data_IF_341057322988
#
_entry.id   IF_341057322988
#
_cell.length_a   1.000
_cell.length_b   1.000
_cell.length_c   1.000
_cell.angle_alpha   90.00
_cell.angle_beta   90.00
_cell.angle_gamma   90.00
#
_symmetry.space_group_name_H-M   'P 1'
#
loop_
_entity.id
_entity.type
_entity.pdbx_description
1 polymer ?
#
# COMPACT_ATOMS: atom_id res chain seq x y z
N UNK A 1 4.20 -46.10 15.70
CA UNK A 1 4.15 -45.44 14.62
C UNK A 1 3.99 -44.12 14.43
N UNK A 2 4.91 -43.38 14.30
CA UNK A 2 4.65 -41.64 14.15
C UNK A 2 4.93 -41.70 12.97
N UNK A 3 3.93 -40.76 12.47
CA UNK A 3 4.01 -40.19 11.08
C UNK A 3 4.79 -38.82 11.02
N UNK A 4 5.56 -38.88 10.89
CA UNK A 4 7.21 -37.61 10.24
C UNK A 4 5.95 -36.89 8.58
N UNK A 5 5.43 -35.44 9.69
CA UNK A 5 4.87 -34.49 8.55
C UNK A 5 5.54 -33.41 8.14
N UNK A 6 6.64 -33.73 7.15
CA UNK A 6 7.61 -33.07 6.75
C UNK A 6 7.02 -31.73 6.43
N UNK A 7 7.29 -30.70 7.29
CA UNK A 7 6.49 -29.29 6.92
C UNK A 7 7.36 -28.51 5.83
N UNK A 8 7.17 -28.76 4.59
CA UNK A 8 7.45 -27.99 3.71
C UNK A 8 7.09 -26.90 3.78
N UNK A 9 8.07 -25.54 3.84
CA UNK A 9 7.93 -24.50 4.61
C UNK A 9 7.37 -23.88 2.99
N UNK A 10 6.13 -23.44 2.43
CA UNK A 10 4.99 -22.80 1.91
C UNK A 10 5.42 -21.47 1.25
N UNK A 11 6.32 -21.70 0.17
CA UNK A 11 6.76 -20.24 -0.49
C UNK A 11 5.46 -19.73 -0.66
N UNK A 12 5.18 -18.33 -0.52
CA UNK A 12 3.81 -17.99 -1.49
C UNK A 12 4.54 -17.79 -2.70
N UNK A 13 3.59 -18.24 -3.83
CA UNK A 13 4.44 -18.88 -4.76
C UNK A 13 4.29 -17.09 -5.61
N UNK A 14 5.32 -17.25 -6.27
CA UNK A 14 5.97 -16.61 -7.55
C UNK A 14 4.75 -16.84 -8.85
N UNK A 15 4.29 -18.16 -8.62
CA UNK A 15 2.62 -17.88 -8.88
C UNK A 15 2.04 -16.77 -9.39
N UNK A 16 1.68 -16.03 -8.00
CA UNK A 16 1.05 -15.08 -7.79
C UNK A 16 1.01 -13.68 -8.63
N UNK A 17 2.78 -13.26 -9.22
CA UNK A 17 3.01 -12.65 -10.02
C UNK A 17 2.59 -12.89 -11.32
N UNK A 18 2.83 -14.17 -11.80
CA UNK A 18 2.65 -14.14 -13.24
C UNK A 18 1.58 -14.02 -13.93
N UNK A 19 0.30 -14.44 -12.94
CA UNK A 19 -1.04 -14.52 -13.28
C UNK A 19 -1.90 -13.33 -13.69
N UNK A 20 -1.05 -11.81 -13.21
CA UNK A 20 -2.01 -10.66 -12.74
C UNK A 20 -2.03 -9.83 -14.28
N UNK A 21 -2.58 -9.98 -15.12
CA UNK A 21 -3.31 -9.02 -16.22
C UNK A 21 -3.34 -8.17 -15.48
N UNK A 22 -3.67 -7.10 -16.42
CA UNK A 22 -3.44 -5.60 -15.61
C UNK A 22 -4.43 -5.71 -14.96
N UNK A 23 -4.27 -5.04 -13.61
CA UNK A 23 -5.25 -5.18 -12.62
C UNK A 23 -6.54 -4.09 -12.90
N UNK A 24 -7.54 -3.98 -13.14
CA UNK A 24 -8.39 -3.00 -14.01
C UNK A 24 -9.01 -2.29 -12.96
N UNK A 25 -8.93 -1.00 -13.36
CA UNK A 25 -9.07 -0.03 -12.63
C UNK A 25 -10.15 0.52 -13.13
N UNK A 26 -11.62 0.65 -11.84
CA UNK A 26 -12.83 0.58 -12.02
C UNK A 26 -13.55 2.00 -11.28
N UNK A 27 -14.03 2.86 -12.06
CA UNK A 27 -14.92 3.66 -11.91
C UNK A 27 -16.08 3.81 -10.60
N UNK A 28 -16.00 4.21 -9.14
CA UNK A 28 -16.60 3.41 -8.34
C UNK A 28 -18.51 4.29 -8.48
N UNK A 29 -18.24 5.35 -9.00
CA UNK A 29 -18.92 6.31 -9.15
C UNK A 29 -20.55 5.84 -9.72
N UNK A 30 -20.39 4.54 -10.58
CA UNK A 30 -21.48 4.21 -11.19
C UNK A 30 -21.42 2.73 -10.71
N UNK A 31 -20.94 2.01 -10.21
CA UNK A 31 -20.40 0.72 -9.41
C UNK A 31 -21.66 0.53 -8.54
N UNK A 32 -22.57 -0.56 -8.78
CA UNK A 32 -23.57 -0.89 -7.31
C UNK A 32 -22.68 -2.07 -6.87
N UNK A 33 -22.96 -2.36 -5.49
CA UNK A 33 -22.54 -3.12 -4.61
C UNK A 33 -22.82 -4.58 -5.22
N UNK A 34 -24.12 -4.91 -5.35
CA UNK A 34 -24.09 -6.13 -6.73
C UNK A 34 -23.54 -6.60 -7.16
N UNK A 35 -23.27 -5.30 -8.12
CA UNK A 35 -22.26 -5.72 -9.64
C UNK A 35 -20.61 -5.74 -9.13
N UNK A 36 -20.65 -5.30 -7.91
CA UNK A 36 -19.45 -5.54 -7.43
C UNK A 36 -19.11 -6.74 -6.83
N UNK A 37 -20.17 -7.44 -6.09
CA UNK A 37 -19.69 -8.52 -5.61
C UNK A 37 -20.10 -9.34 -6.66
N UNK A 38 -20.85 -9.29 -7.59
CA UNK A 38 -20.48 -10.57 -9.00
C UNK A 38 -19.58 -10.82 -9.44
N UNK A 39 -18.93 -9.17 -10.01
CA UNK A 39 -17.56 -9.02 -10.99
C UNK A 39 -16.44 -9.24 -10.07
N UNK A 40 -16.29 -8.63 -8.71
CA UNK A 40 -15.00 -9.16 -8.33
C UNK A 40 -15.20 -10.18 -7.17
N UNK A 41 -15.74 -9.64 -5.99
CA UNK A 41 -15.41 -10.18 -4.87
C UNK A 41 -15.75 -11.95 -4.87
N UNK A 42 -17.28 -12.27 -5.73
CA UNK A 42 -17.44 -13.60 -5.95
C UNK A 42 -16.16 -14.34 -6.53
N UNK A 43 -15.63 -13.71 -7.69
CA UNK A 43 -14.63 -14.43 -8.67
C UNK A 43 -13.40 -14.51 -7.85
N UNK A 44 -13.19 -13.19 -6.42
CA UNK A 44 -11.69 -13.09 -6.03
C UNK A 44 -11.26 -12.17 -7.19
N UNK A 45 -11.70 -11.57 -8.07
CA UNK A 45 -10.75 -10.19 -8.74
C UNK A 45 -10.24 -9.61 -8.77
N UNK A 46 -9.03 -9.45 -8.29
CA UNK A 46 -8.28 -8.09 -7.91
C UNK A 46 -8.82 -6.76 -8.84
N UNK A 47 -8.88 -5.91 -8.13
CA UNK A 47 -9.58 -4.24 -8.64
C UNK A 47 -9.12 -3.23 -8.13
N UNK A 48 -8.45 -1.74 -8.76
CA UNK A 48 -8.44 -0.59 -7.77
C UNK A 48 -9.88 -0.07 -8.19
N UNK A 49 -10.39 0.69 -7.38
CA UNK A 49 -11.81 1.55 -7.29
C UNK A 49 -11.11 2.66 -7.35
N UNK A 50 -11.64 3.38 -8.29
CA UNK A 50 -11.20 5.13 -8.20
C UNK A 50 -12.94 5.69 -7.99
N UNK A 51 -12.60 6.74 -7.73
CA UNK A 51 -13.69 7.82 -8.00
C UNK A 51 -13.58 9.21 -8.28
N UNK A 52 -14.46 9.30 -9.33
CA UNK A 52 -13.77 10.02 -9.96
C UNK A 52 -14.66 11.70 -9.67
N UNK A 53 -15.70 11.51 -9.10
CA UNK A 53 -16.53 13.05 -8.59
C UNK A 53 -16.01 13.38 -6.81
N UNK A 54 -14.96 12.45 -6.38
CA UNK A 54 -14.99 13.49 -4.74
C UNK A 54 -12.97 13.84 -4.95
N UNK A 55 -13.33 14.69 -5.72
CA UNK A 55 -12.11 15.78 -5.84
C UNK A 55 -11.85 16.44 -4.29
N UNK A 56 -10.86 15.77 -3.62
CA UNK A 56 -10.97 16.48 -2.37
C UNK A 56 -11.98 16.58 -0.80
N UNK A 57 -12.70 16.99 -1.36
CA UNK A 57 -14.04 17.79 -0.31
C UNK A 57 -15.33 16.81 -0.16
N UNK A 58 -15.01 15.41 -0.87
CA UNK A 58 -16.47 14.74 -0.63
C UNK A 58 -16.52 13.75 0.37
N UNK A 59 -15.11 13.67 1.35
CA UNK A 59 -14.81 12.93 2.65
C UNK A 59 -14.21 14.34 3.57
N UNK A 60 -14.67 15.38 4.18
CA UNK A 60 -14.46 15.81 5.59
C UNK A 60 -13.33 15.08 6.21
N UNK A 61 -13.32 13.72 6.39
CA UNK A 61 -12.36 12.91 6.82
C UNK A 61 -11.45 12.47 5.99
N UNK A 62 -11.35 12.73 4.70
CA UNK A 62 -10.06 12.53 3.36
C UNK A 62 -8.88 13.77 3.31
N UNK A 63 -9.76 15.09 3.54
CA UNK A 63 -9.67 16.25 3.93
C UNK A 63 -8.52 16.03 5.51
N UNK A 64 -9.37 15.89 5.83
CA UNK A 64 -8.49 15.84 7.58
C UNK A 64 -7.40 14.90 7.13
N UNK A 65 -7.73 13.23 6.70
CA UNK A 65 -7.26 12.49 6.83
C UNK A 65 -5.53 13.05 6.09
N UNK A 66 -5.63 13.73 5.17
CA UNK A 66 -4.62 14.27 4.32
C UNK A 66 -3.91 14.90 5.03
N UNK A 67 -4.28 15.82 6.02
CA UNK A 67 -3.54 16.59 7.47
C UNK A 67 -3.26 15.87 8.32
N UNK A 68 -3.83 14.67 8.79
CA UNK A 68 -3.55 13.55 10.11
C UNK A 68 -2.46 12.17 9.51
N UNK A 69 -2.34 12.54 8.29
CA UNK A 69 -1.72 11.50 7.27
C UNK A 69 -0.85 11.86 7.09
N UNK A 70 -0.67 13.14 6.92
CA UNK A 70 0.70 13.91 6.42
C UNK A 70 1.98 13.61 7.27
N UNK A 71 3.29 13.40 6.13
CA UNK A 71 4.45 13.25 7.20
C UNK A 71 4.84 13.71 8.64
N UNK A 72 4.40 15.47 8.61
CA UNK A 72 4.63 16.01 9.62
C UNK A 72 3.59 16.05 10.67
N UNK A 73 2.47 15.52 10.55
CA UNK A 73 1.81 15.05 11.46
C UNK A 73 1.83 13.79 11.88
N UNK A 74 2.19 12.41 11.37
CA UNK A 74 3.23 11.47 12.14
C UNK A 74 4.18 11.43 12.26
N UNK A 75 5.25 12.89 12.24
CA UNK A 75 5.86 12.54 12.92
C UNK A 75 5.93 13.33 14.60
N UNK A 76 4.97 14.32 14.32
CA UNK A 76 4.95 14.61 15.49
C UNK A 76 3.49 14.17 16.58
N UNK A 77 2.87 12.99 16.39
CA UNK A 77 1.76 12.05 16.91
C UNK A 77 2.88 10.82 16.75
N UNK A 78 3.88 10.49 16.44
CA UNK A 78 4.27 9.06 16.33
C UNK A 78 5.54 9.14 16.51
N UNK A 79 6.81 10.09 16.29
CA UNK A 79 8.04 10.11 16.16
C UNK A 79 8.62 9.11 16.63
N UNK A 80 8.74 9.25 17.98
CA UNK A 80 8.98 8.25 19.18
C UNK A 80 8.74 6.68 19.04
N UNK A 81 8.02 6.46 18.22
CA UNK A 81 7.46 4.81 17.45
C UNK A 81 8.63 4.29 16.79
N UNK A 82 8.87 3.15 17.66
CA UNK A 82 10.14 2.09 17.07
C UNK A 82 9.19 1.16 15.80
N UNK A 83 9.73 1.63 14.56
CA UNK A 83 8.89 0.93 13.43
C UNK A 83 9.94 -0.19 12.73
N UNK A 84 9.47 -1.35 12.63
CA UNK A 84 10.02 -1.80 11.75
C UNK A 84 10.33 -1.66 10.12
N UNK A 85 11.53 -1.69 9.54
CA UNK A 85 12.04 -1.01 8.26
C UNK A 85 12.29 -2.21 7.10
N UNK A 86 11.68 -2.55 6.26
CA UNK A 86 12.01 -3.68 5.38
C UNK A 86 12.58 -3.01 4.13
N UNK A 87 13.97 -3.07 4.73
CA UNK A 87 15.24 -2.69 3.64
C UNK A 87 15.34 -3.23 2.54
N UNK A 88 14.44 -4.17 1.69
CA UNK A 88 14.88 -5.37 0.92
C UNK A 88 16.25 -6.50 0.77
N UNK A 89 16.48 -6.36 2.23
CA UNK A 89 17.40 -7.18 2.95
C UNK A 89 16.97 -8.17 4.10
N UNK A 90 17.40 -9.34 4.05
CA UNK A 90 16.42 -10.28 5.00
C UNK A 90 16.48 -10.02 6.45
N UNK A 91 17.57 -8.72 6.72
CA UNK A 91 17.50 -8.40 8.02
C UNK A 91 16.52 -7.26 8.09
N UNK A 92 15.39 -7.40 9.38
CA UNK A 92 14.39 -6.35 9.76
C UNK A 92 15.17 -5.46 10.66
N UNK A 93 15.29 -4.51 10.48
CA UNK A 93 15.80 -3.27 11.12
C UNK A 93 14.61 -2.30 11.66
N UNK A 94 14.50 -2.20 13.01
CA UNK A 94 13.97 -1.12 13.94
C UNK A 94 14.75 -0.01 13.76
N UNK A 95 13.55 1.22 13.38
CA UNK A 95 14.08 2.80 13.76
C UNK A 95 13.09 3.39 14.16
N UNK A 96 13.27 4.79 14.73
CA UNK A 96 11.94 5.72 15.32
C UNK A 96 11.26 6.33 14.18
N UNK A 97 10.21 6.08 13.84
CA UNK A 97 9.50 6.62 12.98
C UNK A 97 9.83 7.87 12.23
N UNK A 98 10.53 9.05 13.00
CA UNK A 98 11.12 10.53 12.71
C UNK A 98 11.99 9.85 11.85
N UNK A 99 12.97 9.06 12.38
CA UNK A 99 14.31 8.96 11.61
C UNK A 99 13.96 8.51 9.92
N UNK A 100 12.92 7.52 10.26
CA UNK A 100 12.46 6.99 8.91
C UNK A 100 12.30 7.73 7.64
N UNK A 101 11.12 9.27 8.28
CA UNK A 101 10.56 10.13 7.41
C UNK A 101 11.26 11.11 6.83
N UNK A 102 12.68 11.50 8.26
CA UNK A 102 13.46 12.12 7.73
C UNK A 102 14.47 11.50 6.11
N UNK A 103 14.78 10.20 6.80
CA UNK A 103 15.91 9.50 5.36
C UNK A 103 14.47 9.24 3.61
N UNK A 104 13.34 9.14 4.14
CA UNK A 104 12.84 9.28 3.11
C UNK A 104 12.37 10.17 2.16
N UNK A 105 12.32 11.69 3.33
CA UNK A 105 12.42 12.90 2.34
C UNK A 105 13.30 13.51 2.34
N UNK A 106 14.35 13.08 2.08
CA UNK A 106 15.74 12.94 1.45
C UNK A 106 16.32 11.98 0.27
N UNK A 107 15.70 11.06 0.40
CA UNK A 107 15.87 10.18 -0.95
C UNK A 107 14.61 10.95 -2.08
N UNK A 108 13.50 11.75 -1.88
CA UNK A 108 12.41 12.05 -2.39
C UNK A 108 13.29 13.42 -3.44
N UNK A 109 14.06 14.11 -2.39
CA UNK A 109 14.44 14.97 -3.28
C UNK A 109 15.72 15.14 -4.34
N UNK A 110 15.96 13.79 -4.80
CA UNK A 110 16.88 13.29 -6.02
C UNK A 110 15.86 13.06 -6.91
N UNK A 111 14.73 13.04 -7.29
CA UNK A 111 13.71 12.64 -7.92
C UNK A 111 13.59 14.04 -9.40
N UNK A 112 14.13 15.16 -8.67
CA UNK A 112 13.40 16.49 -10.21
C UNK A 112 14.48 16.15 -10.92
N UNK A 113 15.18 15.15 -11.52
CA UNK A 113 16.00 15.95 -13.22
C UNK A 113 15.00 15.15 -13.99
N UNK A 114 13.69 15.84 -14.52
CA UNK A 114 13.20 15.84 -15.63
C UNK A 114 14.22 15.73 -17.00
N UNK A 115 14.08 15.52 -18.19
CA UNK A 115 15.16 15.44 -19.05
C UNK A 115 14.90 16.69 -20.15
N UNK A 116 16.01 16.87 -19.96
CA UNK A 116 16.61 17.76 -21.42
C UNK A 116 18.11 16.90 -21.60
N UNK A 117 18.84 16.44 -22.86
CA UNK A 117 19.35 16.55 -23.66
C UNK A 117 19.10 15.19 -24.76
#
# INVERSE_FOLDING_TARGET
AFLSATDEPSDPPAAAAAALGEVPIVDADGLSMAAFRERFLRPRTPCVLRFRRRAAGAYPSMARARETLSTASLAESHGGMEVPLDAGSAQETRAPLQAFLEAAAAAGGAGGGRGRR
#
